data_IF_985753131112
#
_entry.id   IF_985753131112
#
_cell.length_a   1.000
_cell.length_b   1.000
_cell.length_c   1.000
_cell.angle_alpha   90.00
_cell.angle_beta   90.00
_cell.angle_gamma   90.00
#
_symmetry.space_group_name_H-M   'P 1'
#
loop_
_entity.id
_entity.type
_entity.pdbx_description
1 polymer ?
#
# COMPACT_ATOMS: atom_id res chain seq x y z
N UNK A 1 7.67 -21.62 -1.66
CA UNK A 1 8.70 -20.60 -1.01
C UNK A 1 9.51 -20.29 -2.19
N UNK A 2 9.72 -19.25 -2.93
CA UNK A 2 9.81 -18.77 -4.11
C UNK A 2 11.73 -18.65 -4.15
N UNK A 3 12.54 -19.81 -4.50
CA UNK A 3 13.85 -19.66 -4.11
C UNK A 3 14.57 -18.87 -4.76
N UNK A 4 15.03 -17.74 -4.89
CA UNK A 4 15.64 -17.05 -6.22
C UNK A 4 17.26 -18.06 -5.95
N UNK A 5 17.90 -18.53 -6.93
CA UNK A 5 18.85 -19.45 -6.73
C UNK A 5 20.32 -18.47 -7.05
N UNK A 6 19.73 -16.82 -7.44
CA UNK A 6 21.03 -16.21 -7.70
C UNK A 6 21.06 -14.99 -6.85
N UNK A 7 20.12 -14.97 -6.04
CA UNK A 7 21.02 -13.63 -4.43
C UNK A 7 20.46 -12.26 -5.45
N UNK A 8 20.09 -11.81 -6.83
CA UNK A 8 20.44 -10.51 -7.15
C UNK A 8 19.38 -10.17 -7.16
N UNK A 9 18.16 -10.52 -6.19
CA UNK A 9 17.17 -9.40 -6.50
C UNK A 9 16.95 -9.11 -4.75
N UNK A 10 17.23 -7.60 -4.67
CA UNK A 10 16.87 -6.75 -3.87
C UNK A 10 15.47 -6.69 -2.99
N UNK A 11 15.18 -8.14 -2.41
CA UNK A 11 13.92 -7.90 -1.96
C UNK A 11 13.81 -6.81 -0.41
N UNK A 12 12.75 -5.74 -0.88
CA UNK A 12 12.75 -4.93 0.53
C UNK A 12 11.29 -4.37 0.51
N UNK A 13 10.18 -5.24 0.24
CA UNK A 13 8.82 -4.64 0.48
C UNK A 13 8.60 -5.65 1.72
N UNK A 14 7.95 -4.88 2.60
CA UNK A 14 7.38 -5.40 4.18
C UNK A 14 6.36 -6.81 3.51
N UNK A 15 6.77 -8.06 3.72
CA UNK A 15 5.51 -8.94 3.80
C UNK A 15 5.87 -9.58 5.02
N UNK A 16 4.95 -11.09 5.33
CA UNK A 16 4.90 -12.26 5.98
C UNK A 16 6.06 -12.68 6.44
N UNK A 17 7.13 -11.87 6.25
CA UNK A 17 8.80 -12.26 6.64
C UNK A 17 8.83 -11.32 8.27
N UNK A 18 8.29 -9.87 8.05
CA UNK A 18 8.95 -9.28 8.71
C UNK A 18 7.55 -9.56 10.20
N UNK A 19 6.90 -9.67 9.67
CA UNK A 19 5.38 -10.77 10.46
C UNK A 19 6.33 -11.83 11.40
N UNK A 20 6.65 -12.75 10.55
CA UNK A 20 7.41 -13.46 11.39
C UNK A 20 8.35 -14.02 12.59
N UNK A 21 9.23 -12.87 11.81
CA UNK A 21 10.52 -12.22 12.61
C UNK A 21 9.69 -11.49 13.97
N UNK A 22 8.53 -10.91 14.01
CA UNK A 22 8.44 -9.44 14.81
C UNK A 22 7.42 -10.87 16.34
N UNK A 23 6.56 -11.83 15.51
CA UNK A 23 6.25 -13.16 15.93
C UNK A 23 7.78 -13.78 17.05
N UNK A 24 8.32 -13.79 15.96
CA UNK A 24 9.48 -15.22 16.98
C UNK A 24 10.22 -13.96 18.28
N UNK A 25 9.95 -12.51 18.00
CA UNK A 25 10.45 -11.46 18.72
C UNK A 25 9.66 -11.71 20.39
N UNK A 26 8.52 -11.79 20.35
CA UNK A 26 7.38 -11.48 21.02
C UNK A 26 7.25 -13.32 21.71
N UNK A 27 7.22 -14.01 20.69
CA UNK A 27 7.64 -15.44 21.87
C UNK A 27 8.75 -15.75 22.76
N UNK A 28 9.68 -15.24 22.16
CA UNK A 28 10.83 -15.52 22.87
C UNK A 28 11.74 -14.07 22.91
N UNK A 29 11.29 -13.16 23.51
CA UNK A 29 12.04 -12.19 23.96
C UNK A 29 13.79 -12.04 24.28
N UNK A 30 14.28 -13.72 25.26
CA UNK A 30 15.63 -13.99 25.05
C UNK A 30 15.66 -14.65 24.47
N UNK A 31 15.48 -14.89 22.62
CA UNK A 31 16.08 -16.20 22.57
C UNK A 31 17.66 -15.43 21.89
N UNK A 32 18.15 -16.19 21.07
CA UNK A 32 19.44 -16.37 20.28
C UNK A 32 19.71 -15.17 19.19
N UNK A 33 18.09 -15.46 18.16
CA UNK A 33 18.14 -14.54 16.80
C UNK A 33 17.59 -12.91 17.79
N UNK A 34 17.79 -12.59 18.89
CA UNK A 34 16.45 -11.13 19.01
C UNK A 34 17.54 -10.25 18.74
N UNK A 35 18.71 -9.95 18.78
CA UNK A 35 19.22 -9.23 18.23
C UNK A 35 19.75 -9.32 16.63
N UNK A 36 19.84 -9.88 16.45
CA UNK A 36 19.55 -10.25 14.48
C UNK A 36 18.59 -9.77 14.21
N UNK A 37 17.43 -10.18 14.20
CA UNK A 37 15.88 -9.45 14.38
C UNK A 37 15.61 -8.17 14.15
N UNK A 38 16.45 -7.37 15.30
CA UNK A 38 16.00 -6.05 15.68
C UNK A 38 16.86 -5.54 14.45
N UNK A 39 18.34 -5.54 14.35
CA UNK A 39 19.64 -5.28 13.66
C UNK A 39 18.76 -5.31 12.25
N UNK A 40 17.72 -6.55 11.79
CA UNK A 40 16.85 -6.85 9.98
C UNK A 40 15.91 -5.44 9.98
N UNK A 41 15.63 -5.00 11.28
CA UNK A 41 14.25 -4.34 11.15
C UNK A 41 14.99 -2.72 11.21
N UNK A 42 16.09 -2.63 11.67
CA UNK A 42 16.46 -1.35 11.62
C UNK A 42 16.73 -1.46 10.21
N UNK A 43 18.11 -2.37 9.61
CA UNK A 43 18.38 -2.28 7.83
C UNK A 43 17.25 -1.83 7.33
N UNK A 44 16.41 -2.34 7.05
CA UNK A 44 15.16 -2.44 7.29
C UNK A 44 14.24 -1.52 6.89
N UNK A 45 13.58 -0.66 7.97
CA UNK A 45 13.47 0.27 8.24
C UNK A 45 14.13 1.89 7.58
N UNK A 46 15.71 1.85 7.83
CA UNK A 46 16.77 2.74 7.21
C UNK A 46 16.51 2.80 5.99
N UNK A 47 16.18 1.38 5.21
CA UNK A 47 16.49 1.30 3.65
C UNK A 47 14.82 1.66 3.03
N UNK A 48 14.37 1.68 3.80
CA UNK A 48 12.64 1.86 3.40
C UNK A 48 12.73 3.76 3.75
N UNK A 49 12.94 3.99 4.85
CA UNK A 49 12.62 5.40 5.10
C UNK A 49 13.11 6.56 3.88
N UNK A 50 14.43 6.61 3.13
CA UNK A 50 13.88 7.45 2.05
C UNK A 50 13.44 7.58 0.74
N UNK A 51 12.70 6.42 0.73
CA UNK A 51 11.59 6.02 -0.41
C UNK A 51 10.41 6.85 -0.12
N UNK A 52 9.96 6.87 1.53
CA UNK A 52 9.02 7.94 2.12
C UNK A 52 9.00 9.49 1.53
N UNK A 53 10.15 10.19 1.37
CA UNK A 53 10.45 11.44 0.77
C UNK A 53 10.83 11.53 -0.07
N UNK A 54 10.28 11.07 -1.21
CA UNK A 54 9.69 11.41 -2.38
C UNK A 54 8.65 12.20 -2.67
N UNK A 55 7.54 12.33 -2.33
CA UNK A 55 6.56 12.96 -2.30
C UNK A 55 6.13 13.77 -1.44
N UNK A 56 5.34 15.36 -1.16
CA UNK A 56 4.54 15.34 -0.34
C UNK A 56 3.99 14.68 0.45
N UNK A 57 3.06 14.03 0.19
CA UNK A 57 2.37 13.22 0.75
C UNK A 57 2.68 11.98 1.74
N UNK A 58 4.29 11.86 1.47
CA UNK A 58 5.15 10.60 2.37
C UNK A 58 4.72 9.33 2.28
N UNK A 59 3.49 8.91 1.28
CA UNK A 59 3.60 7.49 0.74
C UNK A 59 5.05 6.95 0.22
N UNK A 60 5.55 5.71 0.75
CA UNK A 60 6.25 4.65 0.48
C UNK A 60 6.42 4.76 -1.10
N UNK A 61 7.61 5.19 -1.74
CA UNK A 61 7.49 4.92 -3.44
C UNK A 61 8.27 3.65 -3.39
N UNK A 62 8.90 3.64 -4.69
CA UNK A 62 9.34 2.08 -4.96
C UNK A 62 10.39 2.09 -6.14
N UNK A 63 11.27 1.83 -6.11
CA UNK A 63 12.83 1.21 -6.65
C UNK A 63 12.88 0.55 -7.84
N UNK A 64 12.63 0.82 -9.49
CA UNK A 64 11.64 -0.41 -10.41
C UNK A 64 12.59 -1.30 -10.95
N UNK A 65 12.48 -2.10 -11.42
CA UNK A 65 13.39 -2.70 -12.63
C UNK A 65 14.46 -2.22 -13.04
N UNK A 66 15.01 -1.61 -13.66
CA UNK A 66 16.09 -0.80 -13.92
C UNK A 66 16.76 0.01 -12.60
N UNK A 67 16.18 0.30 -11.84
CA UNK A 67 16.65 0.45 -9.90
C UNK A 67 16.80 2.53 -9.83
N UNK A 68 15.48 2.79 -10.86
CA UNK A 68 15.11 4.08 -10.39
C UNK A 68 13.99 4.14 -9.52
N UNK A 69 14.30 5.37 -8.98
CA UNK A 69 13.25 5.48 -7.65
C UNK A 69 12.10 5.84 -8.36
N UNK A 70 11.05 5.71 -7.64
CA UNK A 70 9.71 5.85 -8.59
C UNK A 70 8.68 6.14 -6.62
N UNK A 71 8.14 7.54 -7.08
CA UNK A 71 6.73 7.87 -6.61
C UNK A 71 5.78 6.53 -6.26
N UNK A 72 5.36 6.02 -7.37
CA UNK A 72 3.85 5.42 -7.45
C UNK A 72 4.27 4.02 -8.32
N UNK A 73 3.85 3.03 -7.50
CA UNK A 73 3.79 1.98 -8.88
C UNK A 73 2.95 1.65 -10.11
N UNK A 74 3.70 1.62 -11.02
CA UNK A 74 3.29 1.57 -12.69
C UNK A 74 2.74 0.30 -12.14
N UNK A 75 1.30 -0.02 -13.26
CA UNK A 75 0.76 -1.41 -13.18
C UNK A 75 0.22 -2.45 -12.43
N UNK A 76 0.58 -2.10 -10.71
CA UNK A 76 0.54 -3.00 -9.96
C UNK A 76 -0.59 -1.87 -8.95
N UNK A 77 -1.31 -2.16 -8.07
CA UNK A 77 -2.13 -2.07 -6.88
C UNK A 77 -0.93 -1.80 -5.57
N UNK A 78 -0.87 -0.89 -5.27
CA UNK A 78 -0.17 0.01 -3.98
C UNK A 78 -0.52 -0.23 -2.60
N UNK A 79 -2.34 -0.24 -2.38
CA UNK A 79 -2.44 0.26 -1.24
C UNK A 79 -2.15 -1.34 0.00
N UNK A 80 -2.00 -2.94 -0.75
CA UNK A 80 -1.54 -3.31 0.07
C UNK A 80 0.03 -3.27 0.61
N UNK A 81 0.64 -2.72 -0.14
CA UNK A 81 2.11 -2.43 0.14
C UNK A 81 2.00 -1.45 1.18
N UNK A 82 1.60 -0.36 1.00
CA UNK A 82 1.26 1.12 1.72
C UNK A 82 0.82 0.66 3.17
N UNK A 83 -0.24 -0.23 3.24
CA UNK A 83 -0.48 -0.87 4.33
C UNK A 83 0.20 -1.63 5.22
N UNK A 84 1.11 -2.37 4.79
CA UNK A 84 1.97 -3.20 5.02
C UNK A 84 3.47 -2.52 5.53
N UNK A 85 3.60 -1.32 4.95
CA UNK A 85 4.92 -0.39 5.02
C UNK A 85 4.81 0.08 6.47
N UNK A 86 2.81 0.60 6.79
CA UNK A 86 2.38 0.95 7.77
C UNK A 86 2.56 0.24 9.11
N UNK A 87 2.48 -1.45 8.97
CA UNK A 87 2.81 -2.49 9.83
C UNK A 87 4.36 -2.35 10.43
N UNK A 88 5.10 -2.66 9.34
CA UNK A 88 7.14 -2.29 9.51
C UNK A 88 7.37 -1.40 10.12
N UNK A 89 6.93 -0.39 9.53
CA UNK A 89 7.36 1.12 10.41
C UNK A 89 6.83 1.34 11.66
N UNK A 90 5.76 0.79 11.57
CA UNK A 90 5.18 0.86 13.42
C UNK A 90 5.58 0.14 14.10
N UNK A 91 6.19 -0.95 13.74
CA UNK A 91 6.84 -2.47 14.25
C UNK A 91 8.41 -1.86 14.57
N UNK A 92 8.91 -1.29 13.75
CA UNK A 92 10.32 -0.35 14.04
C UNK A 92 10.31 0.68 14.87
N UNK A 93 9.04 1.65 14.74
CA UNK A 93 8.81 2.15 15.81
C UNK A 93 8.91 2.11 17.30
N UNK A 94 8.25 0.78 17.63
CA UNK A 94 7.72 0.14 18.91
C UNK A 94 8.97 -0.38 19.49
N UNK A 95 9.89 -1.09 18.27
CA UNK A 95 11.01 -1.57 18.82
C UNK A 95 12.96 -0.75 19.35
N UNK A 96 12.11 0.48 18.26
CA UNK A 96 13.48 1.42 18.55
C UNK A 96 12.87 2.64 19.30
N UNK A 97 11.63 2.98 19.47
CA UNK A 97 11.00 4.11 20.46
C UNK A 97 11.02 5.45 19.45
N UNK A 98 11.36 5.47 18.12
CA UNK A 98 11.49 6.11 17.04
C UNK A 98 10.12 6.65 16.37
N UNK A 99 10.29 7.82 16.77
CA UNK A 99 9.02 8.60 16.22
C UNK A 99 8.76 9.04 14.48
N UNK A 100 10.16 9.51 14.01
CA UNK A 100 10.04 9.34 12.56
C UNK A 100 9.34 8.06 11.87
N UNK A 101 9.99 6.87 12.26
CA UNK A 101 9.07 5.82 11.95
C UNK A 101 8.21 5.73 12.12
N UNK A 102 7.22 6.04 13.29
CA UNK A 102 5.81 5.85 13.50
C UNK A 102 4.87 7.01 12.81
N UNK A 103 5.77 8.06 12.10
CA UNK A 103 4.90 9.20 11.43
C UNK A 103 4.88 8.91 9.96
N UNK A 104 6.00 8.29 9.03
CA UNK A 104 5.90 7.41 8.25
C UNK A 104 5.09 6.31 8.02
N UNK A 105 4.73 5.63 8.94
CA UNK A 105 3.89 4.69 9.27
C UNK A 105 2.49 4.97 8.98
N UNK A 106 2.17 6.65 10.00
CA UNK A 106 0.86 6.92 9.67
C UNK A 106 0.76 7.50 8.39
N UNK A 107 1.39 7.97 7.45
CA UNK A 107 1.17 8.53 6.42
C UNK A 107 0.86 7.38 5.44
N UNK A 108 0.93 6.38 5.24
CA UNK A 108 0.69 5.18 4.38
C UNK A 108 -0.54 5.07 5.04
N UNK A 109 -1.35 5.12 6.18
CA UNK A 109 -2.84 4.97 6.66
C UNK A 109 -3.37 6.31 5.88
N UNK A 110 -2.92 7.47 6.51
CA UNK A 110 -3.75 8.54 5.40
C UNK A 110 -3.86 8.66 4.22
N UNK A 111 -2.58 8.25 3.59
CA UNK A 111 -2.84 7.90 1.94
C UNK A 111 -3.62 7.18 1.57
N UNK A 112 -4.33 5.96 2.70
CA UNK A 112 -5.01 5.00 1.80
C UNK A 112 -6.63 5.88 2.27
N UNK A 113 -6.40 6.42 3.26
CA UNK A 113 -7.71 7.42 3.58
C UNK A 113 -8.27 8.94 3.14
N UNK A 114 -7.35 8.62 2.24
CA UNK A 114 -7.77 10.42 1.12
C UNK A 114 -6.43 11.52 1.63
N UNK A 115 -5.53 11.32 1.82
CA UNK A 115 -4.08 12.74 2.20
C UNK A 115 -3.32 11.82 0.57
N UNK A 116 -3.88 12.19 -0.19
CA UNK A 116 -3.29 11.55 -1.63
C UNK A 116 -3.40 12.80 -3.14
N UNK A 117 -3.20 12.90 -3.60
CA UNK A 117 -3.09 14.06 -4.67
C UNK A 117 -4.92 14.01 -5.58
N UNK A 118 -4.93 12.91 -5.38
CA UNK A 118 -6.41 12.50 -5.93
C UNK A 118 -7.20 12.95 -4.96
N UNK A 119 -7.19 13.52 -3.59
CA UNK A 119 -8.25 13.72 -2.87
C UNK A 119 -9.60 12.54 -2.70
N UNK A 120 -9.26 11.51 -2.74
CA UNK A 120 -10.06 10.40 -2.53
C UNK A 120 -9.70 9.06 -1.43
N UNK A 121 -10.47 9.01 -0.62
CA UNK A 121 -10.60 7.81 0.36
C UNK A 121 -10.53 6.18 -0.49
N UNK A 122 -9.82 5.76 -0.79
CA UNK A 122 -10.02 4.26 -1.29
C UNK A 122 -10.35 3.29 0.04
N UNK A 123 -10.70 3.61 0.74
CA UNK A 123 -11.26 2.91 1.66
C UNK A 123 -12.98 3.24 1.76
N UNK A 124 -13.90 2.28 0.96
CA UNK A 124 -15.02 2.92 1.06
C UNK A 124 -16.13 2.96 2.08
N UNK A 125 -16.47 3.60 2.59
CA UNK A 125 -17.43 4.46 3.90
C UNK A 125 -17.06 5.40 4.74
N UNK A 126 -15.49 5.77 4.10
CA UNK A 126 -14.65 6.77 5.34
C UNK A 126 -14.50 7.86 4.01
N UNK A 127 -14.44 8.97 4.38
CA UNK A 127 -14.09 10.06 3.53
C UNK A 127 -15.01 10.48 2.19
N UNK A 128 -14.47 10.72 1.47
CA UNK A 128 -15.10 10.90 -0.34
C UNK A 128 -14.08 9.74 -0.85
N UNK A 129 -14.95 9.08 -1.86
CA UNK A 129 -14.60 7.73 -2.75
C UNK A 129 -14.20 8.10 -3.59
N UNK A 130 -13.70 7.08 -5.23
CA UNK A 130 -13.37 7.64 -6.31
C UNK A 130 -15.00 7.72 -7.22
N UNK A 131 -15.92 7.65 -6.88
CA UNK A 131 -17.39 7.55 -7.30
C UNK A 131 -17.86 6.32 -8.41
N UNK A 132 -16.72 5.02 -8.57
CA UNK A 132 -17.11 4.24 -9.05
C UNK A 132 -15.87 3.14 -8.89
N UNK A 133 -16.87 1.60 -8.86
CA UNK A 133 -16.32 0.40 -8.46
C UNK A 133 -16.45 -0.53 -9.08
N UNK A 134 -14.98 -1.20 -9.14
CA UNK A 134 -15.02 -2.09 -9.83
C UNK A 134 -15.30 -3.78 -8.87
N UNK A 135 -16.40 -3.37 -9.14
CA UNK A 135 -17.39 -4.91 -7.98
C UNK A 135 -18.40 -5.20 -8.79
N UNK A 136 -18.81 -6.52 -8.46
CA UNK A 136 -20.07 -7.02 -9.18
C UNK A 136 -21.27 -7.16 -8.68
N UNK A 137 -21.08 -6.60 -7.26
CA UNK A 137 -22.33 -6.10 -6.68
C UNK A 137 -22.76 -4.79 -6.95
N UNK A 138 -22.18 -4.10 -8.20
CA UNK A 138 -23.28 -3.44 -8.94
C UNK A 138 -24.21 -4.03 -9.63
N UNK A 139 -24.72 -4.89 -9.57
CA UNK A 139 -25.69 -5.74 -11.01
C UNK A 139 -26.68 -6.51 -9.88
N UNK A 140 -26.31 -5.87 -8.37
CA UNK A 140 -27.17 -6.59 -7.45
C UNK A 140 -28.44 -5.40 -7.38
N UNK A 141 -30.04 -5.56 -7.15
CA UNK A 141 -30.46 -4.65 -7.21
C UNK A 141 -30.26 -3.87 -5.77
N UNK A 142 -30.05 -2.34 -5.77
CA UNK A 142 -30.32 -1.48 -4.26
C UNK A 142 -28.49 -1.58 -3.86
N UNK A 143 -27.95 -1.74 -4.64
CA UNK A 143 -26.31 -1.69 -4.52
C UNK A 143 -25.63 -1.56 -6.26
N UNK A 144 -26.25 -0.69 -7.13
CA UNK A 144 -25.66 0.07 -8.22
C UNK A 144 -24.56 0.54 -8.20
N UNK A 145 -23.94 1.26 -6.66
CA UNK A 145 -23.17 1.75 -6.43
C UNK A 145 -21.91 0.96 -6.38
N UNK A 146 -22.16 -0.32 -6.56
CA UNK A 146 -21.02 -1.39 -6.29
C UNK A 146 -20.15 -1.48 -5.17
N UNK A 147 -20.66 -0.42 -4.01
CA UNK A 147 -20.02 0.14 -2.49
C UNK A 147 -19.88 -1.36 -1.37
N UNK A 148 -18.67 -1.63 -1.27
CA UNK A 148 -18.46 -2.68 -0.45
C UNK A 148 -17.85 -1.85 0.82
N UNK A 149 -18.76 -1.70 2.07
CA UNK A 149 -18.30 -0.55 3.23
C UNK A 149 -17.19 -1.32 3.70
N UNK A 150 -16.10 -0.64 4.18
CA UNK A 150 -14.89 -0.87 4.44
C UNK A 150 -13.82 -2.20 3.92
N UNK A 151 -14.53 -1.87 2.78
CA UNK A 151 -13.40 -2.31 1.30
C UNK A 151 -12.65 -1.48 0.95
N UNK A 152 -11.17 -2.40 1.19
CA UNK A 152 -9.88 -0.92 -0.04
C UNK A 152 -9.56 -1.49 -1.10
N UNK A 153 -9.45 -0.30 -1.65
CA UNK A 153 -9.20 -0.65 -3.15
C UNK A 153 -8.30 -0.88 -3.74
N UNK A 154 -7.69 -1.19 -5.02
CA UNK A 154 -6.32 -1.62 -5.24
C UNK A 154 -5.58 -0.65 -4.99
N UNK A 155 -6.15 1.13 -5.62
CA UNK A 155 -5.37 2.25 -5.37
C UNK A 155 -4.88 2.57 -6.11
N UNK A 156 -4.05 4.21 -6.12
CA UNK A 156 -3.86 5.11 -7.16
C UNK A 156 -2.41 4.33 -7.97
N UNK A 157 -2.74 4.09 -9.26
CA UNK A 157 -0.89 3.82 -9.32
C UNK A 157 -0.62 4.71 -10.56
N UNK A 158 0.83 5.07 -10.35
CA UNK A 158 1.84 5.91 -11.60
C UNK A 158 1.60 5.74 -13.13
N UNK A 159 1.55 6.59 -13.68
CA UNK A 159 1.67 6.72 -15.22
C UNK A 159 3.98 6.37 -15.37
N UNK A 160 3.66 5.47 -16.93
CA UNK A 160 5.00 5.52 -16.76
C UNK A 160 5.28 5.85 -18.37
N UNK A 161 5.13 6.83 -18.51
CA UNK A 161 5.37 7.55 -20.30
C UNK A 161 4.79 7.08 -21.34
N UNK A 162 4.55 5.76 -20.89
CA UNK A 162 3.78 4.92 -22.07
C UNK A 162 2.55 4.43 -22.34
N UNK A 163 1.46 3.88 -23.03
CA UNK A 163 0.49 3.27 -22.86
C UNK A 163 0.37 2.08 -22.25
N UNK A 164 -0.58 2.01 -21.10
CA UNK A 164 -1.54 0.44 -20.58
C UNK A 164 -2.28 0.80 -20.46
N UNK A 165 -2.97 -0.63 -19.93
CA UNK A 165 -4.49 -0.80 -19.66
C UNK A 165 -4.15 -1.06 -17.87
N UNK A 166 -5.74 0.02 -17.53
CA UNK A 166 -5.95 -0.16 -16.11
C UNK A 166 -6.91 -1.18 -15.96
N UNK A 167 -7.81 -1.16 -16.83
CA UNK A 167 -9.00 -2.61 -17.24
C UNK A 167 -8.95 -3.45 -17.94
N UNK A 168 -9.44 -4.36 -18.07
CA UNK A 168 -9.53 -5.43 -18.54
C UNK A 168 -9.85 -5.76 -20.32
N UNK A 169 -8.55 -5.49 -20.89
CA UNK A 169 -8.14 -5.50 -22.60
C UNK A 169 -9.55 -6.47 -23.40
N UNK A 170 -9.68 -7.59 -22.73
CA UNK A 170 -10.56 -8.37 -23.11
C UNK A 170 -12.19 -8.42 -22.84
N UNK A 171 -12.43 -7.24 -22.01
CA UNK A 171 -13.54 -6.99 -22.18
C UNK A 171 -14.37 -5.94 -23.54
N UNK A 172 -13.72 -5.21 -24.18
CA UNK A 172 -13.71 -4.62 -25.38
C UNK A 172 -13.72 -2.96 -24.70
N UNK A 173 -13.90 -2.94 -22.97
CA UNK A 173 -14.11 -1.76 -22.54
C UNK A 173 -12.64 -1.00 -22.25
N UNK A 174 -11.87 -0.23 -22.78
CA UNK A 174 -10.56 0.08 -22.72
C UNK A 174 -10.53 1.60 -21.39
N UNK A 175 -9.94 1.17 -20.37
CA UNK A 175 -9.33 2.20 -19.46
C UNK A 175 -8.11 2.10 -19.33
N UNK A 176 -7.31 3.09 -19.96
CA UNK A 176 -6.02 3.56 -20.24
C UNK A 176 -5.17 4.23 -19.84
N UNK A 177 -3.77 4.05 -19.33
CA UNK A 177 -3.30 5.67 -19.35
C UNK A 177 -3.02 5.94 -20.80
N UNK A 178 -2.80 6.37 -21.32
CA UNK A 178 -2.59 7.29 -22.28
C UNK A 178 -1.09 8.13 -22.29
N UNK A 179 -0.06 7.85 -22.34
CA UNK A 179 1.23 8.59 -22.53
C UNK A 179 1.38 9.90 -20.97
N UNK A 180 0.55 8.92 -19.73
CA UNK A 180 0.71 10.30 -18.93
C UNK A 180 2.03 10.15 -18.05
N UNK A 181 2.76 11.64 -17.60
CA UNK A 181 3.94 11.16 -17.10
C UNK A 181 4.26 10.10 -16.13
N UNK A 182 5.56 10.01 -16.10
CA UNK A 182 6.17 9.24 -14.83
C UNK A 182 5.92 9.38 -13.71
N UNK A 183 5.25 8.53 -12.83
CA UNK A 183 4.18 8.98 -11.32
C UNK A 183 3.33 9.78 -11.57
N UNK A 184 2.98 9.92 -12.43
CA UNK A 184 1.23 10.89 -12.48
C UNK A 184 0.29 10.21 -11.75
N UNK A 185 -0.53 10.59 -10.68
CA UNK A 185 -1.63 9.94 -10.40
C UNK A 185 -2.52 9.12 -10.99
N UNK A 186 -2.84 7.87 -10.95
CA UNK A 186 -4.13 7.87 -11.80
C UNK A 186 -4.92 6.72 -10.74
N UNK A 187 -5.86 7.37 -10.93
CA UNK A 187 -7.34 6.20 -10.40
C UNK A 187 -8.55 6.21 -10.81
N UNK A 188 -9.87 6.08 -11.11
CA UNK A 188 -10.91 5.74 -12.25
C UNK A 188 -11.69 6.78 -11.55
N UNK A 189 -12.41 8.42 -11.46
CA UNK A 189 -12.91 9.04 -10.66
C UNK A 189 -13.86 9.50 -11.81
N UNK A 190 -14.00 9.18 -13.01
CA UNK A 190 -14.69 10.01 -14.26
C UNK A 190 -15.57 8.97 -14.24
N UNK A 191 -16.18 7.80 -14.07
CA UNK A 191 -17.55 7.38 -14.35
C UNK A 191 -18.19 7.37 -12.70
N UNK A 192 -19.55 7.04 -12.25
CA UNK A 192 -20.31 6.87 -11.88
C UNK A 192 -21.14 5.23 -11.54
N UNK A 193 -20.82 4.59 -10.04
CA UNK A 193 -21.13 3.40 -9.43
C UNK A 193 -20.36 1.97 -10.10
N UNK A 194 -19.91 2.09 -11.69
CA UNK A 194 -19.07 0.54 -11.92
C UNK A 194 -18.30 1.26 -12.76
N UNK A 195 -16.79 0.38 -13.05
CA UNK A 195 -15.73 0.93 -13.44
C UNK A 195 -15.06 -0.39 -13.81
N UNK A 196 -14.53 -0.68 -15.52
CA UNK A 196 -13.49 -1.77 -15.62
C UNK A 196 -12.36 -1.09 -15.51
N UNK A 197 -11.75 -0.59 -14.73
CA UNK A 197 -10.48 -0.19 -14.06
C UNK A 197 -10.03 -1.00 -12.96
N UNK A 198 -10.21 -2.28 -12.90
CA UNK A 198 -9.48 -2.91 -11.33
C UNK A 198 -8.36 -2.73 -10.76
N UNK A 199 -7.31 -2.47 -11.89
CA UNK A 199 -6.42 -2.23 -11.31
C UNK A 199 -6.27 -0.91 -10.36
N UNK A 200 -7.22 -0.25 -10.16
CA UNK A 200 -7.43 0.68 -9.66
C UNK A 200 -8.32 0.66 -8.38
N UNK A 201 -9.31 0.45 -9.04
CA UNK A 201 -11.05 0.50 -8.56
C UNK A 201 -11.33 -0.66 -7.84
N UNK A 202 -10.67 -1.54 -8.25
CA UNK A 202 -11.05 -3.02 -7.62
C UNK A 202 -11.13 -3.24 -6.12
N UNK A 203 -12.11 -4.12 -5.64
CA UNK A 203 -11.52 -4.55 -3.88
C UNK A 203 -10.67 -5.68 -3.93
N UNK A 204 -9.51 -6.13 -3.03
CA UNK A 204 -9.20 -7.18 -2.94
C UNK A 204 -8.95 -7.13 -1.13
N UNK A 205 -8.99 -8.85 -1.08
CA UNK A 205 -8.55 -8.95 0.44
C UNK A 205 -7.81 -8.97 0.81
N UNK A 206 -6.74 -8.51 0.37
CA UNK A 206 -5.22 -8.53 0.94
C UNK A 206 -4.89 -7.08 1.00
N UNK A 207 -5.60 -6.27 0.09
CA UNK A 207 -5.71 -4.57 0.67
C UNK A 207 -6.02 -4.61 1.59
N UNK A 208 -7.70 -4.60 2.26
CA UNK A 208 -8.55 -5.27 3.38
C UNK A 208 -7.58 -5.40 4.78
N UNK A 209 -6.96 -6.95 4.72
CA UNK A 209 -5.77 -7.39 5.27
C UNK A 209 -4.94 -6.97 5.97
N UNK A 210 -3.94 -6.30 5.07
CA UNK A 210 -3.07 -5.74 5.32
C UNK A 210 -3.54 -4.10 5.66
N UNK A 211 -4.42 -3.60 5.56
CA UNK A 211 -4.94 -2.25 5.86
C UNK A 211 -5.20 -2.53 7.63
N UNK A 212 -5.70 -3.61 7.90
CA UNK A 212 -6.23 -3.43 9.25
C UNK A 212 -4.95 -3.85 10.00
N UNK A 213 -4.12 -4.95 9.84
CA UNK A 213 -2.87 -4.76 10.56
C UNK A 213 -2.04 -4.07 10.51
N UNK A 214 -1.83 -2.95 9.49
CA UNK A 214 -1.18 -1.71 9.38
C UNK A 214 -1.81 -0.96 10.12
N UNK A 215 -2.87 -0.79 10.27
CA UNK A 215 -4.04 0.57 10.81
C UNK A 215 -3.61 -0.16 12.49
N UNK A 216 -4.01 -0.97 12.74
CA UNK A 216 -3.82 -1.61 14.34
C UNK A 216 -2.55 -2.08 14.72
N UNK A 217 -1.68 -1.94 14.43
CA UNK A 217 -0.33 -1.89 14.62
C UNK A 217 0.19 -0.11 14.75
N UNK A 218 0.17 0.45 13.99
CA UNK A 218 -0.26 1.95 14.00
C UNK A 218 -0.40 2.20 15.30
N UNK A 219 -1.84 1.97 15.61
CA UNK A 219 -2.46 2.40 17.08
C UNK A 219 -1.46 2.02 18.08
N UNK A 220 -1.28 0.56 18.15
CA UNK A 220 -0.90 0.34 19.31
C UNK A 220 1.00 1.13 19.15
N UNK A 221 1.48 1.41 18.14
CA UNK A 221 2.61 2.28 18.76
C UNK A 221 2.24 3.44 18.69
N UNK A 222 1.25 4.16 18.57
CA UNK A 222 1.08 5.78 19.01
C UNK A 222 0.54 5.25 20.90
N UNK A 223 0.08 4.23 21.22
CA UNK A 223 -0.22 4.11 22.52
C UNK A 223 1.17 3.48 23.17
N UNK A 224 2.22 2.86 22.74
CA UNK A 224 3.10 2.80 23.63
C UNK A 224 4.29 4.26 23.65
N UNK A 225 4.15 5.06 22.43
CA UNK A 225 5.09 6.36 22.25
C UNK A 225 4.25 7.31 23.02
N UNK A 226 3.14 7.02 23.91
CA UNK A 226 2.39 8.37 24.44
C UNK A 226 2.34 9.11 23.46
N UNK A 227 1.29 9.19 22.73
CA UNK A 227 1.20 10.18 21.28
C UNK A 227 -0.33 9.94 21.66
#
# INVERSE_FOLDING_TARGET
>A
FYMNREKKVKYYFCEHHLVALYEYLKSRPRGDLVVDIEEAFRKWANYIKPLSKLSSFSQVGYIDEKGDVRNLFPRKSSNRFLAAYAWGLATAAILFENREYLEIAEHQIQWILGLNPCDVSMMAGVGAGPGCYHHRYCFIEGHEDGVVPGGVLCGIVGGDGGVFDIGDFRTGNFVVSDRLPVDYPIIDTDARGWTYAYMTNEYWVLNNAWFIMGATQVHRALRKLNI
#
